data_IF_677096364578
#
_entry.id   IF_677096364578
#
_cell.length_a   1.000
_cell.length_b   1.000
_cell.length_c   1.000
_cell.angle_alpha   90.00
_cell.angle_beta   90.00
_cell.angle_gamma   90.00
#
_symmetry.space_group_name_H-M   'P 1'
#
loop_
_entity.id
_entity.type
_entity.pdbx_description
1 polymer ?
#
# COMPACT_ATOMS: atom_id res chain seq x y z
N UNK A 1 -12.56 -3.00 -4.33
CA UNK A 1 -12.11 -2.82 -2.34
C UNK A 1 -12.07 -1.79 -2.41
N UNK A 2 -12.81 -1.40 -1.10
CA UNK A 2 -12.95 -0.10 -0.73
C UNK A 2 -12.67 0.24 0.75
N UNK A 3 -11.45 1.37 1.02
CA UNK A 3 -10.79 1.43 1.68
C UNK A 3 -11.01 2.97 3.07
N UNK A 4 -11.97 2.81 3.88
CA UNK A 4 -12.12 3.44 5.11
C UNK A 4 -11.59 4.19 5.69
N UNK A 5 -10.54 3.64 5.92
CA UNK A 5 -8.84 4.05 6.98
C UNK A 5 -8.17 3.22 6.96
N UNK A 6 -7.11 3.75 7.73
CA UNK A 6 -5.77 3.36 7.98
C UNK A 6 -5.81 3.28 9.06
N UNK A 7 -5.02 1.43 9.53
CA UNK A 7 -3.96 1.10 10.95
C UNK A 7 -2.45 1.37 10.42
N UNK A 8 -2.13 2.04 11.90
CA UNK A 8 -0.90 2.18 11.74
C UNK A 8 -0.07 2.07 12.66
N UNK A 9 1.17 1.22 12.60
CA UNK A 9 1.76 1.46 13.90
C UNK A 9 3.09 2.17 13.53
N UNK A 10 3.52 2.69 15.21
CA UNK A 10 4.65 3.58 14.73
C UNK A 10 6.27 3.24 14.60
N UNK A 11 5.97 2.02 14.86
CA UNK A 11 7.51 1.20 14.58
C UNK A 11 7.58 0.67 12.65
N UNK A 12 6.49 0.58 12.12
CA UNK A 12 6.18 0.32 10.83
C UNK A 12 6.58 2.06 10.36
N UNK A 13 5.66 2.72 10.62
CA UNK A 13 5.81 4.07 10.44
C UNK A 13 7.24 4.60 9.67
N UNK A 14 7.99 4.76 11.33
CA UNK A 14 9.19 4.83 11.03
C UNK A 14 10.28 4.19 10.45
N UNK A 15 9.79 2.70 10.24
CA UNK A 15 10.36 1.80 9.43
C UNK A 15 10.53 1.74 7.92
N UNK A 16 9.30 2.99 7.67
CA UNK A 16 8.94 2.70 5.87
C UNK A 16 9.79 4.27 5.71
N UNK A 17 9.62 4.94 6.56
CA UNK A 17 9.82 6.50 6.32
C UNK A 17 11.72 5.99 6.27
N UNK A 18 12.40 5.52 7.24
CA UNK A 18 13.69 5.03 7.01
C UNK A 18 14.37 4.57 6.19
N UNK A 19 13.63 3.40 5.65
CA UNK A 19 14.57 2.32 4.55
C UNK A 19 13.63 2.86 3.32
N UNK A 20 12.57 3.77 3.28
CA UNK A 20 11.77 3.53 1.76
C UNK A 20 11.51 5.10 1.53
N UNK A 21 11.93 6.60 2.50
CA UNK A 21 11.51 7.71 1.85
C UNK A 21 10.17 7.80 1.61
N UNK A 22 9.33 7.09 2.32
CA UNK A 22 7.93 7.20 1.45
C UNK A 22 6.74 7.68 3.16
N UNK A 23 6.28 8.56 3.00
CA UNK A 23 5.21 9.22 3.56
C UNK A 23 3.86 8.77 4.12
N UNK A 24 3.88 9.05 5.29
CA UNK A 24 1.93 7.99 5.58
C UNK A 24 1.30 9.39 4.52
N UNK A 25 1.15 10.69 4.12
CA UNK A 25 0.35 11.00 3.10
C UNK A 25 0.61 10.91 1.79
N UNK A 26 1.71 10.53 1.43
CA UNK A 26 2.06 9.71 0.08
C UNK A 26 0.96 8.28 -0.24
N UNK A 27 1.54 7.40 0.72
CA UNK A 27 0.18 6.50 1.07
C UNK A 27 -1.17 6.54 0.80
N UNK A 28 -1.67 7.76 1.71
CA UNK A 28 -2.90 8.35 1.75
C UNK A 28 -3.51 8.80 0.39
N UNK A 29 -2.63 9.34 -0.26
CA UNK A 29 -2.68 9.79 -2.18
C UNK A 29 -2.89 8.92 -2.51
N UNK A 30 -1.92 7.44 -3.00
CA UNK A 30 -2.43 6.70 -3.57
C UNK A 30 -3.58 5.69 -3.56
N UNK A 31 -4.01 5.56 -2.21
CA UNK A 31 -5.44 5.09 -1.75
C UNK A 31 -6.80 6.06 -2.27
N UNK A 32 -6.30 7.06 -2.48
CA UNK A 32 -7.62 8.13 -2.54
C UNK A 32 -7.44 8.65 -4.24
N UNK A 33 -6.61 7.71 -5.02
CA UNK A 33 -6.49 8.21 -6.10
C UNK A 33 -7.08 6.45 -7.13
N UNK A 34 -7.85 6.22 -6.69
CA UNK A 34 -8.16 4.78 -7.41
C UNK A 34 -6.84 3.95 -7.63
N UNK A 35 -6.06 3.88 -6.20
CA UNK A 35 -5.14 2.53 -6.24
C UNK A 35 -6.07 1.23 -7.09
N UNK A 36 -4.75 0.65 -7.70
CA UNK A 36 -4.66 -1.07 -8.58
C UNK A 36 -4.60 -1.65 -7.11
N UNK A 37 -5.23 -2.67 -6.93
CA UNK A 37 -5.23 -3.54 -5.88
C UNK A 37 -4.65 -5.28 -6.28
N UNK A 38 -4.04 -5.75 -5.73
CA UNK A 38 -3.00 -6.90 -5.94
C UNK A 38 -3.08 -8.02 -4.84
N UNK A 39 -3.94 -8.91 -4.71
CA UNK A 39 -4.07 -10.13 -3.71
C UNK A 39 -2.30 -10.48 -4.11
N UNK A 40 -1.81 -10.43 -3.07
CA UNK A 40 -0.40 -11.02 -2.43
C UNK A 40 0.05 -12.36 -2.33
N UNK A 41 -1.05 -12.05 -1.19
CA UNK A 41 -0.87 -13.88 -0.13
C UNK A 41 -2.05 -13.80 0.90
N UNK A 42 -2.81 -15.03 1.64
CA UNK A 42 -3.06 -15.46 2.33
C UNK A 42 -2.31 -15.07 3.44
N UNK A 43 -2.65 -14.59 4.92
CA UNK A 43 -2.78 -14.55 6.16
C UNK A 43 -2.49 -15.44 7.05
N UNK A 44 -1.81 -15.33 8.06
CA UNK A 44 -1.67 -16.80 8.74
C UNK A 44 -3.33 -16.89 9.20
N UNK A 45 -3.80 -15.50 9.78
CA UNK A 45 -4.74 -15.71 10.32
C UNK A 45 -6.24 -15.89 9.06
N UNK A 46 -7.51 -16.53 9.39
CA UNK A 46 -8.65 -15.86 8.68
C UNK A 46 -8.40 -14.48 8.79
N UNK A 47 -9.00 -14.30 7.49
CA UNK A 47 -9.66 -12.71 6.84
C UNK A 47 -7.90 -11.46 7.06
N UNK A 48 -7.05 -12.24 7.10
CA UNK A 48 -5.60 -11.32 7.35
C UNK A 48 -4.94 -11.27 6.48
N UNK A 49 -5.41 -11.46 4.62
CA UNK A 49 -5.04 -11.84 3.68
C UNK A 49 -4.27 -10.43 2.97
N UNK A 50 -3.12 -10.06 2.81
CA UNK A 50 -2.19 -9.69 2.53
C UNK A 50 -2.74 -9.26 0.81
N UNK A 51 -2.32 -7.74 1.30
CA UNK A 51 -3.00 -7.36 -0.50
C UNK A 51 -1.73 -6.42 -1.01
N UNK A 52 -1.75 -5.45 -1.90
CA UNK A 52 -0.81 -4.39 -2.07
C UNK A 52 -1.93 -3.41 -3.03
N UNK A 53 -1.28 -2.24 -2.97
CA UNK A 53 -1.90 -0.86 -3.48
C UNK A 53 -1.32 -0.18 -4.38
N UNK A 54 -1.35 -0.43 -5.76
CA UNK A 54 -0.19 -0.20 -6.55
C UNK A 54 -0.83 1.16 -7.13
N UNK A 55 -0.16 2.66 -7.22
CA UNK A 55 -0.43 3.82 -7.84
C UNK A 55 0.64 4.82 -7.99
N UNK A 56 -0.02 6.39 -7.56
CA UNK A 56 1.05 7.27 -8.50
C UNK A 56 0.31 8.25 -7.04
N UNK A 57 1.31 8.92 -6.63
CA UNK A 57 1.70 10.27 -5.96
C UNK A 57 1.77 11.66 -6.57
N UNK A 58 1.01 12.45 -6.19
CA UNK A 58 1.07 13.80 -6.73
C UNK A 58 2.31 14.22 -7.44
N UNK A 59 3.13 13.92 -6.60
CA UNK A 59 4.71 14.40 -6.76
C UNK A 59 5.19 13.48 -8.03
N UNK A 60 4.52 12.43 -8.40
CA UNK A 60 4.60 11.46 -9.70
C UNK A 60 5.53 10.67 -9.01
N UNK A 61 5.78 10.28 -7.71
CA UNK A 61 6.08 8.70 -7.77
C UNK A 61 5.08 7.56 -7.71
N UNK A 62 6.29 6.39 -8.21
CA UNK A 62 4.67 4.88 -8.13
C UNK A 62 5.47 4.31 -7.09
N UNK A 63 3.78 4.11 -6.05
CA UNK A 63 4.12 3.17 -4.90
C UNK A 63 3.54 1.89 -5.38
N UNK A 64 3.90 0.89 -4.58
CA UNK A 64 3.62 -0.32 -4.02
C UNK A 64 3.42 -0.22 -2.49
N UNK A 65 2.32 -0.25 -1.69
CA UNK A 65 1.98 -0.60 -0.22
C UNK A 65 1.04 -1.34 -0.14
N UNK A 66 2.17 -2.33 0.82
CA UNK A 66 1.90 -3.97 1.08
C UNK A 66 0.63 -3.76 2.27
N UNK A 67 -0.32 -4.07 2.94
CA UNK A 67 -1.43 -4.21 3.66
C UNK A 67 -2.51 -5.54 3.59
N UNK A 68 -2.92 -5.60 5.15
CA UNK A 68 -3.64 -6.64 5.21
C UNK A 68 -5.31 -6.31 5.52
N UNK A 69 -6.05 -6.05 4.43
CA UNK A 69 -7.58 -5.53 4.76
C UNK A 69 -8.39 -6.13 5.66
N UNK A 70 -8.44 -5.43 6.52
CA UNK A 70 -9.32 -5.86 8.00
C UNK A 70 -11.32 -6.31 7.60
N UNK A 71 -11.39 -6.55 7.82
CA UNK A 71 -13.16 -6.87 7.96
C UNK A 71 -13.92 -5.91 7.86
N UNK A 72 -13.56 -4.88 8.91
CA UNK A 72 -14.13 -3.21 9.01
C UNK A 72 -13.61 -2.33 7.76
N UNK A 73 -13.15 -2.87 6.26
CA UNK A 73 -12.27 -1.95 5.90
C UNK A 73 -11.80 -1.30 6.09
N UNK A 74 -10.74 -1.41 6.72
CA UNK A 74 -9.15 -0.78 6.98
C UNK A 74 -8.27 -1.29 6.70
N UNK A 75 -7.38 -0.35 5.97
CA UNK A 75 -5.97 -0.98 5.56
C UNK A 75 -4.85 -1.02 6.88
N UNK A 76 -4.48 -2.26 7.11
CA UNK A 76 -3.49 -1.94 8.58
C UNK A 76 -2.25 -2.20 7.16
N UNK A 77 -1.82 -0.90 7.18
CA UNK A 77 0.16 -0.55 6.43
C UNK A 77 1.11 -2.08 7.04
N UNK A 78 1.46 -2.63 6.21
CA UNK A 78 2.64 -3.17 6.69
C UNK A 78 3.95 -2.72 6.11
N UNK A 79 3.79 -2.78 5.09
CA UNK A 79 5.22 -2.26 4.13
C UNK A 79 4.74 -0.89 2.91
N UNK A 80 5.28 0.29 2.58
CA UNK A 80 5.23 0.91 1.51
C UNK A 80 6.87 1.35 1.00
N UNK A 81 7.09 1.24 -0.23
CA UNK A 81 8.42 1.32 -1.03
C UNK A 81 7.68 1.89 -2.66
N UNK A 82 9.06 2.38 -3.35
CA UNK A 82 8.79 2.64 -4.60
C UNK A 82 8.43 1.44 -5.37
N UNK A 83 7.73 1.32 -6.77
CA UNK A 83 7.66 0.19 -7.53
C UNK A 83 9.07 -0.23 -8.22
N UNK A 84 9.21 -1.29 -8.52
CA UNK A 84 10.92 -1.48 -9.44
C UNK A 84 10.00 -1.13 -10.21
N UNK A 85 11.20 -1.69 -11.69
CA UNK A 85 11.21 -0.90 -12.43
C UNK A 85 10.10 -2.40 -13.58
N UNK A 86 10.10 -3.11 -12.96
CA UNK A 86 9.03 -3.85 -13.56
C UNK A 86 7.54 -4.40 -13.06
N UNK A 87 7.57 -3.65 -11.70
CA UNK A 87 6.01 -3.09 -11.76
C UNK A 87 5.58 -1.54 -11.92
N UNK A 88 6.55 -1.34 -11.94
CA UNK A 88 5.65 0.14 -12.95
C UNK A 88 5.19 -0.06 -14.04
N UNK A 89 6.17 -1.14 -15.35
CA UNK A 89 5.50 -1.26 -16.16
C UNK A 89 4.30 -2.07 -16.40
N UNK A 90 4.75 -3.29 -15.07
CA UNK A 90 3.13 -3.90 -15.17
C UNK A 90 1.94 -2.72 -14.88
N UNK A 91 1.87 -1.61 -14.21
CA UNK A 91 0.81 -0.94 -13.68
C UNK A 91 1.06 0.04 -14.91
N UNK A 92 1.48 0.85 -15.59
CA UNK A 92 1.44 1.69 -16.81
C UNK A 92 0.94 1.22 -17.62
N UNK A 93 0.96 -0.70 -18.17
CA UNK A 93 0.34 -1.13 -19.31
C UNK A 93 -1.23 -1.31 -19.47
N UNK A 94 -1.96 -0.54 -18.04
CA UNK A 94 -3.30 -1.17 -18.44
C UNK A 94 -4.08 0.17 -17.53
#
# INVERSE_FOLDING_TARGET
MKIIGFVWYNEIVRKIEQKHDVQQNEVREVFAKHPRFRFVEKGHKPDENVYAALGRTRSGRYLIIFFIYKNDKFALIISARDMTHGERRKYEQK
#
